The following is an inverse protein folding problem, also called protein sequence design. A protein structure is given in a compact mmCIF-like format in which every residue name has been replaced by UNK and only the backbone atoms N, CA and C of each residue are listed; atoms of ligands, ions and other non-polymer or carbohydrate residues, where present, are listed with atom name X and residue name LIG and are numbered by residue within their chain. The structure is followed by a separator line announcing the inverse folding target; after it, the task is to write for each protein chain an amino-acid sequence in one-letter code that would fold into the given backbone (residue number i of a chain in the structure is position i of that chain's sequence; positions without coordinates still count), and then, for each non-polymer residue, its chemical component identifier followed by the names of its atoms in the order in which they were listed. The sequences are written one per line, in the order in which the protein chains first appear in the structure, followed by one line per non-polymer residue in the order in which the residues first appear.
data_IF_474544069106
#
_entry.id   IF_474544069106
#
_cell.length_a   1.000
_cell.length_b   1.000
_cell.length_c   1.000
_cell.angle_alpha   90.00
_cell.angle_beta   90.00
_cell.angle_gamma   90.00
#
_symmetry.space_group_name_H-M   'P 1'
#
loop_
_entity.id
_entity.type
_entity.pdbx_description
1 polymer ?
#
# COMPACT_ATOMS: atom_id res chain seq x y z
N UNK A 1 -3.38 21.94 -25.93
CA UNK A 1 -3.41 22.00 -25.15
C UNK A 1 -2.10 21.76 -24.20
N UNK A 2 -1.69 22.67 -23.81
CA UNK A 2 -0.35 21.93 -23.03
C UNK A 2 -1.09 20.96 -21.92
N UNK A 3 -0.05 19.29 -21.66
CA UNK A 3 -0.89 18.70 -20.53
C UNK A 3 0.00 19.18 -19.17
N UNK A 4 0.13 19.24 -18.07
CA UNK A 4 0.41 19.58 -17.12
C UNK A 4 -0.10 18.96 -15.59
N UNK A 5 1.39 17.60 -15.43
CA UNK A 5 1.07 17.11 -14.31
C UNK A 5 0.78 17.69 -13.23
N UNK A 6 0.51 16.73 -12.58
CA UNK A 6 0.74 16.82 -10.93
C UNK A 6 2.13 17.19 -10.17
N UNK A 7 2.20 17.93 -9.18
CA UNK A 7 3.95 17.34 -8.95
C UNK A 7 4.59 16.00 -8.46
N UNK A 8 5.89 15.55 -8.49
CA UNK A 8 5.89 14.85 -8.20
C UNK A 8 5.04 13.30 -9.04
N UNK A 9 4.59 14.14 -9.56
CA UNK A 9 3.71 13.13 -10.95
C UNK A 9 4.72 11.79 -11.08
N UNK A 10 4.46 10.43 -11.35
CA UNK A 10 5.49 9.48 -11.14
C UNK A 10 4.48 8.18 -11.47
N UNK A 11 4.85 7.28 -12.60
CA UNK A 11 4.10 5.83 -12.08
C UNK A 11 5.01 4.84 -11.75
N UNK A 12 4.16 4.36 -10.31
CA UNK A 12 4.80 3.37 -9.20
C UNK A 12 4.73 1.84 -10.41
N UNK A 13 3.64 1.81 -10.70
CA UNK A 13 3.87 0.37 -11.27
C UNK A 13 2.65 0.78 -12.56
N UNK A 14 2.67 -0.39 -13.43
CA UNK A 14 0.86 0.04 -14.56
C UNK A 14 0.09 0.04 -13.99
N UNK A 15 -0.27 1.16 -14.27
CA UNK A 15 -1.78 1.89 -13.83
C UNK A 15 -1.92 2.46 -12.75
N UNK A 16 -1.07 2.07 -11.69
CA UNK A 16 -0.79 3.10 -10.86
C UNK A 16 0.07 3.91 -10.14
N UNK A 17 -0.11 5.25 -10.07
CA UNK A 17 0.01 6.32 -10.35
C UNK A 17 0.40 6.76 -9.46
N UNK A 18 1.09 8.00 -8.60
CA UNK A 18 1.22 8.80 -7.39
C UNK A 18 1.54 10.44 -7.94
N UNK A 19 1.64 11.15 -6.83
CA UNK A 19 1.71 12.30 -7.14
C UNK A 19 1.09 13.61 -6.35
N UNK A 20 1.58 15.07 -6.48
CA UNK A 20 0.41 15.80 -5.88
C UNK A 20 -1.20 16.31 -5.50
N UNK A 21 -1.72 16.76 -4.48
CA UNK A 21 -2.96 16.89 -4.55
C UNK A 21 -3.41 17.56 -6.19
N UNK A 22 -4.13 17.18 -6.88
CA UNK A 22 -4.43 17.24 -8.41
C UNK A 22 -5.17 19.12 -7.72
N UNK A 23 -5.05 19.54 -8.89
CA UNK A 23 -5.77 21.08 -8.94
C UNK A 23 -6.47 20.69 -10.77
N UNK A 24 -7.16 22.30 -10.96
CA UNK A 24 -8.01 22.24 -12.49
C UNK A 24 -6.95 22.13 -13.15
N UNK A 25 -5.47 22.77 -13.49
CA UNK A 25 -4.80 22.77 -14.76
C UNK A 25 -4.50 21.51 -15.24
N UNK A 26 -4.57 20.74 -13.82
CA UNK A 26 -3.92 19.22 -14.10
C UNK A 26 -5.25 18.17 -14.80
N UNK A 27 -6.02 18.97 -14.78
CA UNK A 27 -7.19 17.97 -15.31
C UNK A 27 -7.19 17.65 -16.13
N UNK A 28 -6.80 18.29 -17.51
CA UNK A 28 -6.51 17.40 -19.17
C UNK A 28 -5.97 16.62 -18.92
N UNK A 29 -4.34 16.52 -18.29
CA UNK A 29 -3.24 15.20 -18.58
C UNK A 29 -4.50 14.36 -17.28
N UNK A 30 -4.89 14.60 -16.19
CA UNK A 30 -5.48 13.15 -15.61
C UNK A 30 -6.33 12.34 -16.16
N UNK A 31 -7.47 13.14 -16.92
CA UNK A 31 -8.00 12.96 -18.40
C UNK A 31 -7.33 11.69 -18.94
N UNK A 32 -6.49 11.90 -19.04
CA UNK A 32 -5.46 10.70 -20.31
C UNK A 32 -5.33 9.03 -19.61
N UNK A 33 -5.23 9.29 -18.33
CA UNK A 33 -4.74 8.14 -17.47
C UNK A 33 -6.23 7.39 -17.16
N UNK A 34 -6.50 7.38 -17.80
CA UNK A 34 -8.37 6.96 -17.66
C UNK A 34 -8.63 6.29 -16.17
N UNK A 35 -8.36 6.84 -14.75
CA UNK A 35 -8.36 7.04 -13.87
C UNK A 35 -9.46 6.35 -13.17
N UNK A 36 -9.94 5.44 -12.39
CA UNK A 36 -11.35 4.79 -11.25
C UNK A 36 -11.20 5.41 -10.30
N UNK A 37 -10.23 5.46 -9.76
CA UNK A 37 -10.23 6.05 -8.49
C UNK A 37 -9.06 7.12 -8.29
N UNK A 38 -8.86 7.77 -7.30
CA UNK A 38 -8.45 8.76 -6.44
C UNK A 38 -8.36 8.45 -5.21
N UNK A 39 -7.28 8.01 -4.74
CA UNK A 39 -6.83 7.63 -2.75
C UNK A 39 -6.27 9.05 -2.60
N UNK A 40 -7.35 9.75 -1.59
CA UNK A 40 -6.77 10.95 -1.16
C UNK A 40 -6.06 10.91 0.22
N UNK A 41 -4.65 11.23 0.46
CA UNK A 41 -4.04 10.77 1.71
C UNK A 41 -4.53 12.57 2.69
N UNK A 42 -4.93 12.94 2.85
CA UNK A 42 -5.19 14.28 3.30
C UNK A 42 -5.90 14.40 4.77
N UNK A 43 -5.60 15.55 5.42
CA UNK A 43 -6.83 16.43 6.15
C UNK A 43 -8.07 16.69 5.90
N UNK A 44 -8.42 17.28 4.70
CA UNK A 44 -9.80 17.38 3.94
C UNK A 44 -9.78 16.35 2.72
N UNK A 45 -11.27 15.68 2.60
CA UNK A 45 -11.10 15.12 1.80
C UNK A 45 -10.64 16.20 0.16
N UNK A 46 -10.87 15.54 -1.33
CA UNK A 46 -10.66 16.37 -2.50
C UNK A 46 -12.02 16.92 -2.65
N UNK A 47 -13.18 16.18 -2.74
CA UNK A 47 -15.01 16.67 -3.10
C UNK A 47 -14.97 18.13 -2.63
N UNK A 48 -14.11 18.48 -1.06
CA UNK A 48 -14.14 19.59 -0.94
C UNK A 48 -13.85 20.71 -2.02
N UNK A 49 -12.87 20.64 -3.13
CA UNK A 49 -12.61 21.47 -4.40
C UNK A 49 -13.91 20.73 -5.25
N UNK A 50 -14.78 22.16 -5.31
CA UNK A 50 -16.12 21.67 -6.24
C UNK A 50 -15.67 21.56 -7.76
N UNK A 51 -14.09 22.05 -8.30
CA UNK A 51 -13.58 21.72 -9.34
C UNK A 51 -13.31 19.97 -10.15
N UNK A 52 -12.18 19.42 -8.63
CA UNK A 52 -12.11 18.39 -8.38
C UNK A 52 -13.10 17.59 -8.27
N UNK A 53 -14.62 17.78 -7.61
CA UNK A 53 -15.85 17.07 -7.58
C UNK A 53 -16.26 16.87 -8.94
N UNK A 54 -16.55 18.06 -9.73
CA UNK A 54 -17.05 17.98 -10.72
C UNK A 54 -16.39 17.13 -12.02
N UNK A 55 -15.11 17.01 -11.63
CA UNK A 55 -13.95 16.28 -12.52
C UNK A 55 -14.54 14.78 -12.35
N UNK A 56 -14.51 14.62 -10.89
CA UNK A 56 -14.77 12.94 -10.31
C UNK A 56 -16.19 12.43 -11.19
N UNK A 57 -16.66 13.46 -10.80
CA UNK A 57 -18.16 12.87 -11.03
C UNK A 57 -18.19 12.60 -13.03
N UNK A 58 -18.42 13.72 -13.48
CA UNK A 58 -18.08 13.39 -15.18
C UNK A 58 -17.38 12.74 -15.61
N UNK A 59 -16.10 11.74 -14.74
CA UNK A 59 -15.46 10.94 -15.48
C UNK A 59 -16.11 9.67 -14.99
N UNK A 60 -16.22 9.72 -13.77
CA UNK A 60 -17.10 8.35 -13.01
C UNK A 60 -15.66 8.02 -11.96
N UNK A 61 -15.26 8.98 -11.62
CA UNK A 61 -14.00 8.27 -10.61
C UNK A 61 -14.41 8.24 -9.52
N UNK A 62 -14.23 7.23 -8.56
CA UNK A 62 -14.32 7.31 -7.28
C UNK A 62 -13.05 7.61 -6.33
N UNK A 63 -13.93 8.50 -5.11
CA UNK A 63 -12.50 8.94 -4.48
C UNK A 63 -12.68 8.27 -3.00
N UNK A 64 -11.51 7.91 -2.74
CA UNK A 64 -11.28 7.06 -1.91
C UNK A 64 -10.16 8.37 -0.75
N UNK A 65 -11.04 8.47 0.17
CA UNK A 65 -10.82 9.74 1.29
C UNK A 65 -10.02 8.67 2.80
N UNK A 66 -8.77 8.80 2.88
CA UNK A 66 -8.31 8.26 3.69
C UNK A 66 -7.60 9.40 5.03
N UNK A 67 -8.73 9.92 5.80
CA UNK A 67 -7.91 10.70 6.71
C UNK A 67 -6.47 10.56 7.09
N UNK A 68 -5.43 11.50 6.89
CA UNK A 68 -4.05 11.91 7.54
C UNK A 68 -3.93 12.89 8.33
N UNK A 69 -3.00 12.76 9.00
CA UNK A 69 -2.90 13.90 10.39
C UNK A 69 -2.19 15.21 9.31
N UNK A 70 -2.64 16.02 9.12
CA UNK A 70 -2.06 17.55 8.77
C UNK A 70 -0.49 16.86 9.59
N UNK A 71 0.41 17.03 8.19
CA UNK A 71 2.18 17.55 9.04
C UNK A 71 2.19 19.08 9.77
N UNK A 72 1.15 19.38 9.54
CA UNK A 72 1.71 21.34 10.60
C UNK A 72 0.54 21.07 11.71
N UNK A 73 0.01 20.24 12.24
CA UNK A 73 -0.57 20.14 13.48
C UNK A 73 0.65 21.20 14.64
N UNK A 74 -0.06 21.90 15.28
CA UNK A 74 0.46 23.22 16.22
C UNK A 74 0.71 21.89 17.54
N UNK A 75 2.16 21.58 17.48
CA UNK A 75 2.53 21.07 19.03
C UNK A 75 2.13 22.36 19.92
N UNK A 76 1.48 21.34 21.05
CA UNK A 76 0.73 22.69 21.73
C UNK A 76 1.98 23.29 22.67
N UNK A 77 1.72 24.63 22.96
CA UNK A 77 2.68 25.55 23.12
C UNK A 77 3.04 25.51 24.93
N UNK A 78 2.21 24.52 25.65
CA UNK A 78 1.67 24.45 26.81
C UNK A 78 3.01 24.16 27.49
N UNK A 79 4.06 23.44 27.34
CA UNK A 79 4.88 22.69 28.02
C UNK A 79 6.66 22.84 27.62
N UNK A 80 7.51 23.23 29.33
CA UNK A 80 7.96 23.62 29.23
C UNK A 80 9.39 22.93 28.54
N UNK A 81 10.88 23.28 28.10
CA UNK A 81 12.20 23.13 27.39
C UNK A 81 13.10 22.01 28.09
N UNK A 82 12.75 21.11 27.03
CA UNK A 82 13.59 20.02 26.85
C UNK A 82 13.90 19.62 25.61
N UNK A 83 14.89 19.45 25.08
CA UNK A 83 15.10 19.87 23.49
C UNK A 83 15.13 18.10 22.74
N UNK A 84 14.39 17.59 22.56
CA UNK A 84 14.21 16.85 21.45
C UNK A 84 13.13 16.84 20.78
N UNK A 85 13.02 17.50 20.12
CA UNK A 85 11.70 17.43 18.76
C UNK A 85 11.50 15.85 18.23
N UNK A 86 11.06 15.14 19.02
CA UNK A 86 10.67 13.46 18.08
C UNK A 86 9.60 14.06 16.92
N UNK A 87 10.17 14.25 15.56
CA UNK A 87 9.78 14.35 13.79
C UNK A 87 9.00 12.85 14.23
N UNK A 88 7.93 12.99 14.71
CA UNK A 88 6.97 11.56 14.43
C UNK A 88 6.57 11.61 13.05
N UNK A 89 6.62 10.27 12.54
CA UNK A 89 6.80 9.90 11.11
C UNK A 89 4.78 10.45 11.12
N UNK A 90 4.62 11.41 9.75
CA UNK A 90 3.16 12.36 9.71
C UNK A 90 2.35 11.29 9.52
N UNK A 91 2.29 10.06 9.19
CA UNK A 91 1.30 8.86 8.86
C UNK A 91 0.88 7.67 10.21
N UNK A 92 -0.66 7.47 10.48
CA UNK A 92 -0.44 6.31 11.57
C UNK A 92 -0.06 4.66 10.57
N UNK A 93 0.42 3.96 11.23
CA UNK A 93 0.29 2.18 10.49
C UNK A 93 -0.97 1.97 10.41
N UNK A 94 -1.88 1.97 11.26
CA UNK A 94 -3.48 1.84 10.08
C UNK A 94 -3.81 2.26 8.96
N UNK A 95 -3.86 3.63 9.15
CA UNK A 95 -4.20 3.92 7.44
C UNK A 95 -3.17 3.35 6.19
N UNK A 96 -1.80 3.20 6.49
CA UNK A 96 -0.99 2.35 5.55
C UNK A 96 -1.38 1.62 5.49
N UNK A 97 -1.74 0.66 6.51
CA UNK A 97 -2.53 -0.97 6.26
C UNK A 97 -4.23 -0.58 5.37
N UNK A 98 -4.92 0.24 5.31
CA UNK A 98 -5.85 0.50 5.19
C UNK A 98 -5.76 1.07 3.27
N UNK A 99 -4.68 1.60 3.28
CA UNK A 99 -3.93 2.11 1.69
C UNK A 99 -3.80 1.03 0.88
N UNK A 100 -2.92 -0.19 1.88
CA UNK A 100 -2.67 -1.77 1.22
C UNK A 100 -3.73 -2.37 1.08
N UNK A 101 -4.66 -2.33 1.54
CA UNK A 101 -5.71 -3.12 1.61
C UNK A 101 -6.58 -2.79 -0.09
N UNK A 102 -6.54 -1.55 0.12
CA UNK A 102 -7.20 -0.84 -1.20
C UNK A 102 -6.40 -1.13 -2.07
N UNK A 103 -5.17 -0.72 -2.31
CA UNK A 103 -4.01 -1.27 -3.38
C UNK A 103 -4.05 -3.15 -3.85
N UNK A 104 -4.68 -3.23 -3.04
CA UNK A 104 -3.87 -4.99 -2.90
C UNK A 104 -4.92 -5.70 -4.63
N UNK A 105 -6.01 -5.06 -4.69
CA UNK A 105 -6.60 -5.45 -5.53
C UNK A 105 -6.88 -4.97 -7.15
N UNK A 106 -6.93 -5.54 -8.01
CA UNK A 106 -6.40 -5.12 -9.53
C UNK A 106 -7.12 -4.45 -9.98
N UNK A 107 -8.66 -4.68 -9.46
CA UNK A 107 -9.94 -4.15 -9.99
C UNK A 107 -9.91 -2.40 -9.55
N UNK A 108 -9.05 -2.27 -8.80
CA UNK A 108 -9.41 -0.67 -8.42
C UNK A 108 -8.02 -0.21 -8.73
N UNK A 109 -7.85 -0.78 -10.14
CA UNK A 109 -6.81 0.50 -11.07
C UNK A 109 -7.07 0.61 -12.41
N UNK A 110 -7.25 1.91 -13.34
CA UNK A 110 -6.37 2.46 -12.74
C UNK A 110 -6.51 3.41 -12.14
N UNK A 111 -5.38 4.06 -11.10
CA UNK A 111 -5.31 4.42 -9.77
C UNK A 111 -4.19 5.91 -9.55
N UNK A 112 -4.96 6.98 -9.04
CA UNK A 112 -3.88 8.07 -8.24
C UNK A 112 -3.78 8.15 -7.03
N UNK A 113 -2.51 7.31 -6.44
CA UNK A 113 -2.55 7.94 -4.40
C UNK A 113 -1.83 9.26 -4.59
N UNK A 114 -2.09 10.40 -4.01
CA UNK A 114 -1.89 11.66 -3.44
C UNK A 114 -1.79 11.56 -2.10
N UNK A 115 -0.87 12.92 -1.71
CA UNK A 115 -1.06 13.36 -0.36
C UNK A 115 -1.35 15.22 -0.82
N UNK A 116 -1.04 16.36 0.54
CA UNK A 116 -1.26 17.29 -0.40
C UNK A 116 0.13 17.66 -1.05
N UNK A 117 1.10 17.29 -0.78
CA UNK A 117 2.65 17.74 -1.79
C UNK A 117 2.86 17.00 -2.37
N UNK A 118 2.57 15.52 -2.18
CA UNK A 118 3.24 14.13 -3.20
C UNK A 118 4.32 13.66 -2.84
N UNK A 119 4.83 14.22 -1.58
CA UNK A 119 6.66 13.79 -1.05
C UNK A 119 6.43 13.01 0.13
N UNK A 120 6.55 13.02 1.61
CA UNK A 120 6.06 12.31 2.43
C UNK A 120 5.08 11.43 2.50
N UNK A 121 4.26 11.35 3.43
CA UNK A 121 2.93 10.45 3.02
C UNK A 121 2.91 9.74 2.33
N UNK A 122 2.79 10.29 0.72
CA UNK A 122 2.56 9.06 -0.57
C UNK A 122 3.98 8.33 -0.71
N UNK A 123 4.99 8.90 -0.53
CA UNK A 123 5.91 8.12 -0.17
C UNK A 123 6.19 6.93 0.56
N UNK A 124 5.82 7.19 2.18
CA UNK A 124 5.97 6.26 3.10
C UNK A 124 4.78 5.26 2.47
N UNK A 125 3.79 5.70 1.99
CA UNK A 125 3.12 4.39 1.59
C UNK A 125 3.53 2.93 0.52
N UNK A 126 3.83 4.10 -0.46
CA UNK A 126 4.56 3.24 -1.39
C UNK A 126 5.87 2.58 -1.35
N UNK A 127 6.45 3.12 -0.36
CA UNK A 127 7.78 2.02 0.15
C UNK A 127 7.11 1.06 1.12
N UNK A 128 6.14 1.52 1.59
CA UNK A 128 5.47 -0.01 2.52
C UNK A 128 4.65 -1.07 1.29
N UNK A 129 4.46 0.24 0.35
CA UNK A 129 3.62 -1.34 -1.29
C UNK A 129 5.36 -2.02 -2.04
N UNK A 130 6.49 -1.26 -1.92
CA UNK A 130 7.55 -2.13 -2.26
C UNK A 130 8.13 -3.10 -1.30
N UNK A 131 8.06 -3.11 0.01
CA UNK A 131 8.10 -3.93 0.56
C UNK A 131 7.44 -5.30 0.70
N UNK A 132 6.37 -4.77 0.52
CA UNK A 132 5.55 -5.70 0.19
C UNK A 132 5.51 -6.68 -1.39
N UNK A 133 6.30 -6.35 -2.26
CA UNK A 133 6.92 -6.50 -2.98
C UNK A 133 8.39 -7.25 -2.99
N UNK A 134 8.95 -7.31 -2.13
CA UNK A 134 9.94 -8.01 -1.61
C UNK A 134 11.52 -6.94 -2.48
N UNK A 135 10.79 -5.45 -2.51
CA UNK A 135 12.35 -5.03 -2.71
C UNK A 135 13.40 -4.66 -2.13
N UNK A 136 14.39 -4.87 -2.18
CA UNK A 136 15.69 -4.26 -1.20
C UNK A 136 15.19 -3.07 -0.61
N UNK A 137 15.71 -3.37 1.16
CA UNK A 137 15.56 -1.94 1.69
C UNK A 137 16.74 -0.77 0.96
N UNK A 138 17.39 -1.16 0.30
CA UNK A 138 18.68 -0.32 -0.37
C UNK A 138 17.64 0.58 -1.41
N UNK A 139 16.97 -0.51 -2.50
CA UNK A 139 16.19 -0.16 -3.60
C UNK A 139 14.87 0.90 -3.19
N UNK A 140 14.47 0.21 -2.26
CA UNK A 140 13.38 1.38 -1.66
C UNK A 140 13.77 2.92 -1.30
N UNK A 141 14.83 2.91 -0.55
CA UNK A 141 15.04 4.35 0.18
C UNK A 141 15.85 5.00 -0.99
N UNK A 142 16.46 4.22 -2.37
CA UNK A 142 16.62 4.84 -3.61
C UNK A 142 15.29 5.93 -4.23
N UNK A 143 14.44 5.17 -4.26
CA UNK A 143 13.45 5.53 -4.38
C UNK A 143 12.63 6.81 -3.62
N UNK A 144 12.25 6.49 -2.82
CA UNK A 144 12.06 7.46 -1.40
C UNK A 144 12.49 8.54 -1.81
N UNK A 145 14.45 8.78 -1.58
CA UNK A 145 14.79 10.08 -1.41
C UNK A 145 14.85 10.32 -2.85
N UNK A 146 14.43 10.36 -3.96
CA UNK A 146 13.74 10.43 -5.13
C UNK A 146 12.53 11.46 -5.44
N UNK A 147 11.78 11.34 -4.34
CA UNK A 147 10.55 12.18 -4.14
C UNK A 147 10.66 13.72 -2.56
N UNK A 148 11.73 12.70 -1.72
CA UNK A 148 12.32 13.30 -0.53
C UNK A 148 13.18 13.88 -0.71
N UNK A 149 14.00 15.14 0.04
CA UNK A 149 15.40 15.76 0.17
C UNK A 149 16.28 15.00 0.93
N UNK A 150 15.12 13.92 2.05
CA UNK A 150 15.96 13.22 2.86
C UNK A 150 15.45 12.32 3.92
N UNK A 151 15.65 11.40 4.48
CA UNK A 151 14.71 10.53 5.24
C UNK A 151 15.68 10.77 6.54
N UNK A 152 14.60 10.61 7.60
CA UNK A 152 15.41 10.87 9.30
C UNK A 152 15.02 9.20 9.46
N UNK A 153 15.77 8.90 10.88
CA UNK A 153 15.66 7.68 11.63
C UNK A 153 14.32 6.83 12.02
N UNK A 154 13.47 8.24 12.10
CA UNK A 154 11.73 7.57 12.57
C UNK A 154 11.13 7.59 11.01
N UNK A 155 11.26 7.67 10.07
CA UNK A 155 10.46 7.49 8.86
C UNK A 155 11.54 6.02 8.19
N UNK A 156 13.08 6.22 8.04
CA UNK A 156 13.35 4.70 8.33
C UNK A 156 13.21 3.54 9.36
N UNK A 157 13.08 3.87 10.10
CA UNK A 157 12.48 3.09 11.36
C UNK A 157 11.13 2.64 11.13
N UNK A 158 10.05 3.35 10.53
CA UNK A 158 9.05 3.02 10.11
C UNK A 158 8.37 1.60 8.81
N UNK A 159 9.29 2.66 7.81
CA UNK A 159 9.35 1.52 6.33
C UNK A 159 10.20 -0.20 7.27
N UNK A 160 11.36 0.14 7.68
CA UNK A 160 11.47 -1.37 7.95
C UNK A 160 11.21 -1.91 9.20
N UNK A 161 10.79 -1.47 10.28
CA UNK A 161 9.61 -2.10 11.15
C UNK A 161 8.14 -2.90 10.76
N UNK A 162 7.56 -1.82 9.06
CA UNK A 162 6.39 -1.90 8.78
C UNK A 162 6.20 -3.57 8.73
N UNK A 163 5.21 -4.07 9.40
CA UNK A 163 4.80 -5.50 9.82
C UNK A 163 3.84 -5.84 8.11
N UNK A 164 4.25 -6.91 7.77
CA UNK A 164 4.39 -7.17 6.34
C UNK A 164 3.35 -8.42 6.48
N UNK A 165 2.28 -8.85 7.86
CA UNK A 165 1.58 -9.72 8.00
C UNK A 165 0.29 -8.74 8.19
N UNK A 166 -0.44 -8.33 6.92
CA UNK A 166 -2.01 -7.65 6.96
C UNK A 166 -2.89 -8.76 6.22
N UNK A 167 -4.29 -8.34 7.29
CA UNK A 167 -5.29 -9.07 6.88
C UNK A 167 -6.00 -8.82 5.85
N UNK A 168 -5.90 -8.81 4.67
CA UNK A 168 -6.91 -8.35 3.62
C UNK A 168 -8.37 -9.51 3.53
N UNK A 169 -8.97 -8.60 3.96
CA UNK A 169 -10.57 -8.79 3.83
C UNK A 169 -11.34 -9.09 2.43
N UNK A 170 -12.43 -9.64 2.31
CA UNK A 170 -13.15 -9.39 1.03
C UNK A 170 -12.17 -9.47 -0.66
N UNK A 171 -11.17 -10.43 -0.59
CA UNK A 171 -10.05 -10.00 -1.47
C UNK A 171 -10.05 -11.64 -2.27
N UNK A 172 -10.43 -11.78 -3.00
CA UNK A 172 -10.35 -12.81 -4.15
C UNK A 172 -8.54 -13.15 -4.26
N UNK A 173 -8.27 -14.20 -4.37
CA UNK A 173 -6.81 -14.38 -4.69
C UNK A 173 -6.52 -14.18 -6.59
N UNK A 174 -7.79 -14.25 -6.96
CA UNK A 174 -7.92 -14.04 -8.70
C UNK A 174 -7.34 -12.42 -8.58
N UNK A 175 -8.60 -11.89 -7.83
CA UNK A 175 -8.28 -10.44 -8.08
C UNK A 175 -6.88 -9.74 -7.86
N UNK A 176 -6.50 -10.23 -7.08
CA UNK A 176 -5.05 -9.40 -6.15
C UNK A 176 -4.43 -9.33 -6.98
N UNK A 177 -3.46 -8.36 -6.84
CA UNK A 177 -2.06 -7.56 -7.91
C UNK A 177 -1.02 -8.45 -7.87
N UNK A 178 -0.56 -8.57 -9.38
CA UNK A 178 0.70 -10.17 -9.42
C UNK A 178 1.58 -9.37 -8.59
N UNK A 179 2.16 -8.10 -8.57
CA UNK A 179 3.19 -8.06 -8.13
C UNK A 179 3.52 -7.98 -6.57
N UNK A 180 2.34 -8.00 -5.95
CA UNK A 180 2.47 -8.43 -4.57
C UNK A 180 3.10 -9.79 -4.13
N UNK A 181 3.50 -9.77 -3.20
CA UNK A 181 3.86 -11.65 -3.19
C UNK A 181 2.72 -11.91 -2.02
N UNK A 182 2.24 -13.14 -1.65
CA UNK A 182 1.82 -13.95 -0.91
C UNK A 182 2.27 -15.31 -0.41
N UNK A 183 2.04 -15.51 0.74
CA UNK A 183 2.37 -17.00 1.32
C UNK A 183 0.62 -17.55 1.55
N UNK A 184 0.16 -18.07 0.67
CA UNK A 184 -0.96 -18.58 1.00
C UNK A 184 -0.56 -19.55 2.17
N UNK A 185 -1.15 -19.52 3.39
CA UNK A 185 -1.24 -20.44 4.67
C UNK A 185 -2.72 -21.29 4.21
N UNK A 186 -2.44 -22.13 3.64
CA UNK A 186 -2.97 -23.24 3.63
C UNK A 186 -3.72 -23.66 4.91
N UNK A 187 -4.84 -23.28 5.48
CA UNK A 187 -5.01 -23.67 6.60
C UNK A 187 -6.15 -24.77 6.53
N UNK A 188 -6.03 -25.70 5.86
CA UNK A 188 -6.64 -26.96 5.88
C UNK A 188 -6.48 -26.59 7.48
N UNK A 189 -7.96 -26.62 7.60
CA UNK A 189 -8.80 -27.40 8.74
C UNK A 189 -8.45 -28.62 9.44
N UNK A 190 -7.37 -28.83 10.47
CA UNK A 190 -7.08 -29.65 11.52
C UNK A 190 -7.99 -30.00 12.63
N UNK A 191 -9.38 -30.51 12.51
CA UNK A 191 -10.10 -30.36 13.50
C UNK A 191 -11.01 -31.64 13.06
N UNK A 192 -10.53 -32.66 13.87
CA UNK A 192 -11.02 -33.92 14.40
C UNK A 192 -11.53 -35.08 13.64
N UNK A 193 -10.76 -36.24 13.54
CA UNK A 193 -10.92 -37.31 14.42
C UNK A 193 -9.66 -38.70 13.99
N UNK A 194 -9.15 -39.34 15.22
CA UNK A 194 -9.20 -40.79 15.67
C UNK A 194 -8.52 -41.69 14.99
N UNK A 195 -7.30 -42.32 15.58
CA UNK A 195 -6.02 -43.11 15.21
C UNK A 195 -7.71 -44.82 14.30
N UNK A 196 -6.26 -44.65 13.65
CA UNK A 196 -5.59 -46.58 14.35
C UNK A 196 -4.87 -46.62 13.06
N UNK A 197 -3.93 -47.84 13.49
CA UNK A 197 -3.00 -48.37 12.49
C UNK A 197 -3.39 -49.45 11.69
N UNK A 198 -2.71 -49.69 10.42
CA UNK A 198 -2.22 -51.27 10.04
C UNK A 198 -2.71 -51.41 8.51
N UNK A 199 -1.39 -51.53 7.97
CA UNK A 199 -0.98 -52.16 7.07
C UNK A 199 -1.89 -52.29 5.32
N UNK A 200 -0.95 -51.56 4.39
CA UNK A 200 -1.67 -52.21 2.97
C UNK A 200 -0.90 -51.45 1.62
N UNK A 201 -0.21 -52.18 0.97
CA UNK A 201 1.15 -52.47 -0.22
C UNK A 201 0.16 -52.10 -1.48
N UNK A 202 1.01 -50.61 -1.70
CA UNK A 202 1.03 -51.04 -3.59
C UNK A 202 0.76 -49.68 -4.24
N UNK A 203 1.88 -49.00 -5.23
CA UNK A 203 1.87 -48.47 -6.24
C UNK A 203 1.59 -47.08 -6.72
N UNK A 204 3.24 -46.52 -7.46
CA UNK A 204 2.71 -45.73 -8.51
C UNK A 204 2.39 -44.55 -8.79
N UNK A 205 3.23 -43.26 -9.09
CA UNK A 205 3.43 -42.19 -9.73
C UNK A 205 4.30 -41.18 -9.03
N UNK A 206 5.59 -41.31 -9.72
CA UNK A 206 6.61 -39.91 -9.64
C UNK A 206 6.47 -38.99 -9.90
N UNK A 207 5.96 -37.97 -8.56
CA UNK A 207 6.18 -36.36 -9.10
C UNK A 207 7.14 -35.92 -8.04
N UNK A 208 8.03 -35.28 -9.03
CA UNK A 208 9.41 -34.83 -8.32
C UNK A 208 9.24 -33.47 -7.64
N UNK A 209 8.86 -33.67 -6.39
CA UNK A 209 8.70 -32.21 -5.72
C UNK A 209 10.01 -31.97 -5.19
N UNK A 210 10.64 -31.01 -5.99
CA UNK A 210 11.42 -30.29 -5.59
C UNK A 210 11.67 -29.68 -4.02
N UNK A 211 12.16 -30.32 -3.61
CA UNK A 211 12.43 -29.41 -1.95
C UNK A 211 13.19 -28.21 -2.25
N UNK A 212 12.53 -27.07 -1.85
CA UNK A 212 13.77 -26.16 -1.67
C UNK A 212 14.08 -26.29 0.19
N UNK A 213 15.21 -26.48 0.17
CA UNK A 213 15.90 -26.66 1.60
C UNK A 213 16.40 -25.10 1.07
N UNK A 214 16.03 -24.67 2.61
CA UNK A 214 16.72 -23.02 2.98
C UNK A 214 16.64 -22.33 3.91
N UNK A 215 16.43 -22.80 5.34
CA UNK A 215 16.08 -21.55 6.36
C UNK A 215 17.05 -20.80 6.21
N UNK A 216 16.42 -19.39 5.64
CA UNK A 216 16.39 -18.20 6.12
C UNK A 216 16.34 -17.24 7.01
N UNK A 217 17.21 -16.51 7.92
CA UNK A 217 17.30 -16.46 9.57
C UNK A 217 16.16 -14.65 9.24
N UNK A 218 14.29 -14.55 9.27
CA UNK A 218 13.93 -13.51 9.29
C UNK A 218 12.42 -13.57 9.09
N UNK A 219 11.74 -13.70 9.99
CA UNK A 219 10.64 -14.17 9.76
C UNK A 219 9.82 -12.94 8.59
N UNK A 220 9.25 -13.88 7.10
CA UNK A 220 9.12 -13.02 6.27
C UNK A 220 7.22 -13.14 6.30
N UNK A 221 7.14 -11.91 5.64
CA UNK A 221 5.67 -11.74 5.37
C UNK A 221 4.12 -12.98 5.62
N UNK A 222 3.53 -12.82 5.79
CA UNK A 222 2.29 -13.27 6.20
C UNK A 222 1.23 -12.58 6.16
N UNK A 223 1.01 -12.63 4.63
CA UNK A 223 -0.72 -11.55 4.66
C UNK A 223 -1.37 -12.76 4.70
N UNK A 224 -2.54 -12.33 5.86
CA UNK A 224 -3.87 -13.41 5.63
C UNK A 224 -4.56 -13.09 4.74
N UNK A 225 -5.83 -14.20 3.86
CA UNK A 225 -7.08 -13.36 3.04
C UNK A 225 -7.71 -14.68 3.41
N UNK A 226 -8.61 -13.38 3.86
CA UNK A 226 -10.06 -14.22 4.31
C UNK A 226 -11.39 -14.15 3.26
N UNK A 227 -11.37 -14.99 2.90
CA UNK A 227 -12.41 -14.88 1.29
C UNK A 227 -13.95 -14.84 1.66
N UNK A 228 -14.70 -14.36 0.94
CA UNK A 228 -16.05 -14.47 1.49
C UNK A 228 -16.71 -16.08 1.31
N UNK A 229 -17.11 -16.75 1.68
CA UNK A 229 -18.01 -17.88 1.23
C UNK A 229 -19.51 -17.71 0.67
N UNK A 230 -19.48 -18.02 -0.28
CA UNK A 230 -20.57 -17.96 -0.95
C UNK A 230 -21.69 -18.26 -0.88
#
# INVERSE_FOLDING_TARGET
MSLVTPLYFSAVQPNFYRGSQPREINIPFLVTLGLKYIVSLTPNPLTEDPCMEEFCREKGIENVFIECSDEKAPKDKSKTKVKRKKKAVPIDYDTVVQCVQFLADKNHYPCYIHCTNGELVTSLVVACMRKLSYWSTVSIFNEFLTYNSSINIHERGFIENFNLEIDIRDLDMKDKVSWMIVRSSNVSDASHRDGNSVDGTQHAGAHNSIKCIGSFPGMLPRLNFHGVSS
#
